data_IF_690364832492
#
_entry.id   IF_690364832492
#
_cell.length_a   1.000
_cell.length_b   1.000
_cell.length_c   1.000
_cell.angle_alpha   90.00
_cell.angle_beta   90.00
_cell.angle_gamma   90.00
#
_symmetry.space_group_name_H-M   'P 1'
#
loop_
_entity.id
_entity.type
_entity.pdbx_description
1 polymer ?
#
# COMPACT_ATOMS: atom_id res chain seq x y z
N UNK A 1 32.33 6.27 -1.67
CA UNK A 1 32.19 7.23 -1.06
C UNK A 1 31.22 6.94 0.19
N UNK A 2 32.03 7.27 1.26
CA UNK A 2 31.21 6.59 2.40
C UNK A 2 30.35 8.32 3.07
N UNK A 3 29.33 8.27 3.26
CA UNK A 3 28.59 9.65 4.01
C UNK A 3 28.50 9.01 5.57
N UNK A 4 29.77 10.03 6.57
CA UNK A 4 29.87 9.63 7.67
C UNK A 4 28.73 10.79 8.67
N UNK A 5 28.16 11.52 7.78
CA UNK A 5 27.25 12.53 8.68
C UNK A 5 25.56 11.98 8.50
N UNK A 6 25.31 11.16 7.89
CA UNK A 6 23.93 10.97 8.36
C UNK A 6 23.24 11.06 9.27
N UNK A 7 24.20 10.65 10.74
CA UNK A 7 23.64 10.87 12.22
C UNK A 7 23.14 12.07 12.19
N UNK A 8 23.34 13.31 11.86
CA UNK A 8 23.36 14.63 11.81
C UNK A 8 22.37 15.12 11.31
N UNK A 9 21.60 14.45 10.10
CA UNK A 9 20.65 14.43 9.14
C UNK A 9 19.61 14.12 10.28
N UNK A 10 19.17 15.51 11.30
CA UNK A 10 17.89 15.17 12.03
C UNK A 10 17.14 16.21 11.61
N UNK A 11 15.64 15.93 12.12
CA UNK A 11 13.81 16.97 11.62
C UNK A 11 13.86 16.68 12.81
N UNK A 12 13.44 17.44 13.73
CA UNK A 12 12.71 17.60 14.66
C UNK A 12 10.95 17.60 14.00
N UNK A 13 10.20 16.45 14.62
CA UNK A 13 8.91 16.57 14.75
C UNK A 13 7.91 17.31 15.46
N UNK A 14 7.24 17.94 14.82
CA UNK A 14 6.54 19.35 15.62
C UNK A 14 4.95 18.89 15.06
N UNK A 15 4.18 18.41 14.71
CA UNK A 15 3.13 17.84 14.10
C UNK A 15 2.43 17.20 15.22
N UNK A 16 1.55 16.94 14.95
CA UNK A 16 0.49 16.47 16.84
C UNK A 16 1.07 15.40 17.18
N UNK A 17 1.03 15.32 18.32
CA UNK A 17 1.42 13.80 19.28
C UNK A 17 -0.02 12.75 18.70
N UNK A 18 0.44 11.56 19.08
CA UNK A 18 -0.88 10.35 18.32
C UNK A 18 -1.07 9.87 19.96
N UNK A 19 -1.91 9.92 20.57
CA UNK A 19 -2.70 9.10 21.95
C UNK A 19 -3.85 8.20 21.57
N UNK A 20 -4.01 7.24 22.12
CA UNK A 20 -4.61 6.43 21.99
C UNK A 20 -6.32 6.68 22.10
N UNK A 21 -6.51 7.99 22.70
CA UNK A 21 -7.82 8.60 23.21
C UNK A 21 -8.43 9.34 21.54
N UNK A 22 -7.65 9.78 20.61
CA UNK A 22 -7.56 10.55 19.37
C UNK A 22 -7.83 9.43 18.07
N UNK A 23 -7.28 8.09 18.69
CA UNK A 23 -7.96 7.34 17.51
C UNK A 23 -9.12 7.05 16.81
N UNK A 24 -9.90 6.43 15.89
CA UNK A 24 -10.71 5.82 16.11
C UNK A 24 -10.42 4.04 16.40
N UNK A 25 -11.64 3.76 17.15
CA UNK A 25 -11.81 2.34 17.38
C UNK A 25 -11.74 1.58 16.43
N UNK A 26 -12.05 1.48 14.93
CA UNK A 26 -12.00 1.05 13.51
C UNK A 26 -11.01 1.65 12.67
N UNK A 27 -9.76 0.58 12.67
CA UNK A 27 -8.77 0.73 12.00
C UNK A 27 -9.38 1.47 10.45
N UNK A 28 -10.13 0.86 10.03
CA UNK A 28 -10.28 1.34 8.52
C UNK A 28 -10.97 2.45 8.69
N UNK A 29 -12.11 3.32 9.10
CA UNK A 29 -12.34 4.25 9.97
C UNK A 29 -11.31 5.60 9.89
N UNK A 30 -10.30 4.92 11.00
CA UNK A 30 -8.88 5.73 11.69
C UNK A 30 -8.03 5.44 10.13
N UNK A 31 -7.70 4.92 9.50
CA UNK A 31 -7.21 5.11 7.83
C UNK A 31 -7.85 6.01 6.71
N UNK A 32 -9.09 5.55 7.02
CA UNK A 32 -10.01 6.75 5.84
C UNK A 32 -9.60 8.56 6.27
N UNK A 33 -9.34 8.73 7.66
CA UNK A 33 -9.14 10.14 8.14
C UNK A 33 -8.41 10.69 7.68
N UNK A 34 -7.38 9.77 8.13
CA UNK A 34 -5.66 9.76 7.70
C UNK A 34 -5.55 9.99 6.19
N UNK A 35 -6.09 8.86 4.94
CA UNK A 35 -6.17 9.08 3.58
C UNK A 35 -6.84 10.49 3.26
N UNK A 36 -7.91 10.88 3.72
CA UNK A 36 -8.53 11.90 3.43
C UNK A 36 -7.54 13.05 3.88
N UNK A 37 -6.89 13.24 4.98
CA UNK A 37 -6.16 14.52 5.21
C UNK A 37 -4.25 14.54 4.92
N UNK A 38 -3.98 13.12 3.86
CA UNK A 38 -3.03 13.00 3.25
C UNK A 38 -3.93 13.46 2.12
N UNK A 39 -4.32 13.63 1.03
CA UNK A 39 -5.11 13.94 -0.48
C UNK A 39 -5.27 15.39 0.14
N UNK A 40 -5.58 15.88 0.70
CA UNK A 40 -5.45 17.75 1.24
C UNK A 40 -4.42 18.28 1.32
N UNK A 41 -3.34 17.12 1.88
CA UNK A 41 -1.37 17.99 1.94
C UNK A 41 -0.83 18.40 0.53
N UNK A 42 -1.48 18.24 -0.87
CA UNK A 42 -0.71 18.04 -2.37
C UNK A 42 0.11 17.30 -2.04
N UNK A 43 0.35 15.73 -1.63
CA UNK A 43 1.62 15.31 -2.22
C UNK A 43 1.78 14.57 -3.44
N UNK A 44 3.05 14.35 -4.13
CA UNK A 44 3.48 14.49 -5.66
C UNK A 44 2.48 12.88 -5.81
N UNK A 45 2.95 11.39 -5.22
CA UNK A 45 1.96 10.63 -5.40
C UNK A 45 1.09 9.79 -4.08
N UNK A 46 -0.11 10.82 -3.79
CA UNK A 46 -1.30 10.46 -2.65
C UNK A 46 -1.08 8.88 -2.45
N UNK A 47 -1.51 8.13 -3.62
CA UNK A 47 -1.46 6.54 -3.99
C UNK A 47 -0.57 5.41 -3.49
N UNK A 48 0.44 6.10 -3.62
CA UNK A 48 2.07 5.54 -3.59
C UNK A 48 1.70 4.76 -2.22
N UNK A 49 2.69 2.94 -2.30
CA UNK A 49 2.41 2.24 -1.22
C UNK A 49 3.37 1.41 -1.19
N UNK A 50 4.09 0.86 -0.21
CA UNK A 50 5.09 0.31 -0.39
C UNK A 50 4.61 -0.97 -0.05
N UNK A 51 4.78 -1.87 -0.56
CA UNK A 51 4.45 -3.81 -0.67
C UNK A 51 5.65 -4.65 -0.56
N UNK A 52 5.79 -5.01 0.38
CA UNK A 52 6.60 -6.13 0.84
C UNK A 52 5.83 -7.34 1.09
N UNK A 53 6.94 -7.97 0.24
CA UNK A 53 6.52 -9.49 0.10
C UNK A 53 7.77 -10.50 0.88
N UNK A 54 7.73 -11.80 0.73
CA UNK A 54 8.63 -12.95 1.08
C UNK A 54 8.64 -14.33 -0.29
N UNK A 55 9.64 -14.28 -0.37
CA UNK A 55 9.80 -16.09 -1.09
C UNK A 55 9.40 -17.45 0.09
N UNK A 56 9.27 -18.28 -0.55
CA UNK A 56 8.72 -19.40 0.38
C UNK A 56 9.95 -19.87 1.68
N UNK A 57 11.11 -19.22 1.08
CA UNK A 57 12.14 -19.26 1.93
C UNK A 57 12.17 -18.38 3.09
N UNK A 58 11.24 -17.02 3.08
CA UNK A 58 11.26 -16.16 3.77
C UNK A 58 12.20 -15.15 3.27
N UNK A 59 13.01 -15.01 1.91
CA UNK A 59 13.41 -13.97 1.74
C UNK A 59 12.72 -12.91 1.19
N UNK A 60 12.87 -11.61 1.80
CA UNK A 60 12.40 -10.60 1.94
C UNK A 60 13.14 -10.11 0.35
N UNK A 61 11.20 -9.55 -0.02
CA UNK A 61 11.61 -7.84 -1.53
C UNK A 61 10.31 -7.08 -1.38
N UNK A 62 10.72 -5.73 -1.14
CA UNK A 62 10.06 -4.78 -1.28
C UNK A 62 10.05 -3.68 -2.60
N UNK A 63 9.16 -2.86 -3.16
CA UNK A 63 8.80 -2.05 -4.39
C UNK A 63 7.67 -1.27 -3.91
N UNK A 64 6.85 -0.27 -4.56
CA UNK A 64 6.73 1.01 -4.61
C UNK A 64 5.36 0.56 -5.42
N UNK A 65 4.19 0.44 -5.32
CA UNK A 65 2.99 0.72 -6.25
C UNK A 65 2.25 1.53 -6.25
N UNK A 66 1.16 1.42 -6.81
CA UNK A 66 -0.13 2.27 -6.28
C UNK A 66 -1.40 1.88 -5.73
N UNK A 67 -1.86 2.41 -4.66
CA UNK A 67 -2.87 1.78 -4.14
C UNK A 67 -4.47 2.11 -5.12
N UNK A 68 -5.29 0.97 -5.31
CA UNK A 68 -6.11 1.59 -5.97
C UNK A 68 -7.61 1.46 -5.85
N UNK A 69 -8.34 1.00 -4.74
CA UNK A 69 -9.22 1.32 -3.35
C UNK A 69 -8.83 0.42 -2.24
N UNK A 70 -9.64 0.49 -1.38
CA UNK A 70 -9.74 0.31 0.13
C UNK A 70 -11.30 0.14 0.72
N UNK A 71 -11.46 -0.54 1.14
CA UNK A 71 -12.90 -0.86 1.95
C UNK A 71 -12.66 -1.78 3.33
N UNK A 72 -13.93 -1.68 4.05
CA UNK A 72 -13.63 -2.49 4.97
C UNK A 72 -12.95 -4.07 4.61
N UNK A 73 -13.05 -4.80 3.81
CA UNK A 73 -12.65 -6.10 2.75
C UNK A 73 -10.76 -6.18 3.01
N UNK A 74 -10.35 -5.15 2.76
CA UNK A 74 -9.19 -4.91 2.77
C UNK A 74 -8.40 -3.69 1.44
N UNK A 75 -7.06 -3.72 1.17
CA UNK A 75 -6.46 -2.71 0.31
C UNK A 75 -6.51 -3.32 -1.31
N UNK A 76 -6.70 -3.05 -2.36
CA UNK A 76 -6.62 -3.37 -3.72
C UNK A 76 -5.26 -2.42 -4.48
N UNK A 77 -4.89 -3.17 -4.65
CA UNK A 77 -3.49 -3.49 -6.21
C UNK A 77 -3.57 -4.14 -7.23
N UNK A 78 -2.61 -3.04 -7.81
CA UNK A 78 -2.29 -4.27 -9.47
C UNK A 78 -0.92 -5.06 -9.33
N UNK A 79 -1.03 -5.97 -9.98
CA UNK A 79 -0.11 -7.11 -9.61
C UNK A 79 0.12 -7.49 -11.25
N UNK A 80 1.59 -7.60 -11.42
CA UNK A 80 1.85 -8.60 -13.21
C UNK A 80 1.81 -10.42 -12.11
N UNK A 81 1.39 -11.32 -12.50
CA UNK A 81 1.31 -12.40 -12.61
C UNK A 81 2.94 -12.97 -12.56
N UNK A 82 3.60 -12.37 -13.79
CA UNK A 82 4.81 -13.22 -14.25
C UNK A 82 5.94 -12.18 -13.24
N UNK A 83 5.40 -11.09 -12.57
CA UNK A 83 6.51 -10.06 -11.76
C UNK A 83 6.87 -11.09 -10.46
N UNK A 84 8.34 -10.94 -9.92
CA UNK A 84 8.89 -11.57 -8.81
C UNK A 84 7.94 -11.19 -7.53
N UNK A 85 7.21 -10.69 -7.81
CA UNK A 85 6.28 -10.22 -6.42
C UNK A 85 5.01 -11.20 -7.09
N UNK A 86 4.70 -11.43 -8.00
CA UNK A 86 3.56 -12.42 -8.39
C UNK A 86 3.93 -13.75 -7.73
N UNK A 87 5.09 -13.63 -8.26
CA UNK A 87 5.41 -15.48 -8.20
C UNK A 87 5.65 -15.45 -6.28
N UNK A 88 5.67 -14.71 -5.78
CA UNK A 88 6.77 -14.39 -4.26
C UNK A 88 4.90 -14.68 -3.48
N UNK A 89 3.70 -14.23 -4.31
CA UNK A 89 2.72 -13.81 -3.64
C UNK A 89 1.97 -15.27 -3.72
N UNK A 90 2.24 -15.79 -5.16
CA UNK A 90 1.53 -17.18 -5.22
C UNK A 90 1.95 -18.32 -4.25
N UNK A 91 3.21 -18.62 -3.74
CA UNK A 91 4.01 -19.23 -2.44
C UNK A 91 4.02 -19.06 -1.63
N UNK A 92 3.93 -17.61 -1.16
CA UNK A 92 3.79 -17.14 0.06
C UNK A 92 2.91 -15.59 -0.17
N UNK A 93 1.82 -15.70 0.51
CA UNK A 93 0.72 -14.93 0.02
C UNK A 93 0.89 -13.56 1.76
N UNK A 94 1.62 -14.29 2.77
CA UNK A 94 2.02 -12.93 3.74
C UNK A 94 2.63 -11.99 3.05
N UNK A 95 1.98 -10.72 3.41
CA UNK A 95 2.43 -9.42 2.86
C UNK A 95 1.96 -8.25 4.08
N UNK A 96 2.84 -7.10 3.60
CA UNK A 96 2.92 -6.09 4.26
C UNK A 96 3.12 -4.82 3.25
N UNK A 97 2.20 -3.98 3.80
CA UNK A 97 1.63 -2.22 3.00
C UNK A 97 2.26 -1.42 3.63
N UNK A 98 3.00 -0.73 3.38
CA UNK A 98 4.30 0.60 4.55
C UNK A 98 3.17 1.63 3.33
N UNK A 99 2.68 2.59 4.29
CA UNK A 99 2.05 3.80 3.49
C UNK A 99 3.22 4.87 4.71
N UNK A 100 4.19 5.65 4.01
CA UNK A 100 5.31 7.04 4.54
C UNK A 100 4.73 8.42 4.01
N UNK A 101 3.93 9.19 4.55
CA UNK A 101 3.88 10.82 4.41
C UNK A 101 4.14 11.43 5.45
N UNK A 102 5.78 11.51 5.13
CA UNK A 102 6.50 12.50 5.81
C UNK A 102 6.09 13.72 6.29
N UNK A 103 5.41 14.68 5.02
CA UNK A 103 4.55 15.62 5.26
C UNK A 103 3.94 15.84 6.13
N UNK A 104 3.06 14.71 6.84
CA UNK A 104 2.35 14.22 7.81
C UNK A 104 3.00 14.00 8.98
N UNK A 105 3.88 13.51 9.31
CA UNK A 105 4.72 12.90 10.34
C UNK A 105 4.27 11.25 10.54
N UNK A 106 3.63 10.91 9.43
CA UNK A 106 3.00 9.54 9.55
C UNK A 106 3.69 8.29 8.65
N UNK A 107 3.71 7.61 9.30
CA UNK A 107 3.72 6.45 8.83
C UNK A 107 2.70 5.30 9.26
N UNK A 108 2.12 4.19 8.29
CA UNK A 108 1.08 3.45 8.73
C UNK A 108 1.51 2.07 7.87
N UNK A 109 1.29 0.96 8.84
CA UNK A 109 1.90 -0.68 8.37
C UNK A 109 0.60 -1.52 8.37
N UNK A 110 0.49 -1.85 7.46
CA UNK A 110 -0.77 -2.82 7.39
C UNK A 110 -0.37 -4.31 6.98
N UNK A 111 -0.18 -5.71 7.42
CA UNK A 111 -0.37 -6.74 7.80
C UNK A 111 -1.54 -7.58 7.39
N UNK A 112 -0.95 -8.47 6.07
CA UNK A 112 -2.01 -9.62 5.94
C UNK A 112 -1.77 -10.67 5.24
N UNK A 113 -3.11 -11.05 4.13
CA UNK A 113 -3.04 -12.13 3.38
C UNK A 113 -3.20 -11.47 2.23
N UNK A 114 -2.95 -11.73 1.54
CA UNK A 114 -2.96 -11.45 -0.43
C UNK A 114 -3.77 -12.48 -1.12
N UNK A 115 -5.32 -12.28 -1.93
CA UNK A 115 -5.84 -12.62 -2.27
C UNK A 115 -6.10 -11.98 -3.74
N UNK A 116 -6.41 -12.63 -4.82
CA UNK A 116 -6.87 -12.66 -5.92
C UNK A 116 -8.32 -11.80 -5.95
N UNK A 117 -8.34 -10.65 -6.65
CA UNK A 117 -10.05 -10.35 -6.70
C UNK A 117 -10.78 -11.06 -7.46
N UNK A 118 -11.91 -10.91 -7.58
CA UNK A 118 -12.51 -11.36 -8.22
C UNK A 118 -12.87 -11.23 -9.79
N UNK A 119 -13.12 -11.77 -10.89
CA UNK A 119 -13.06 -11.42 -12.33
C UNK A 119 -14.05 -10.32 -12.26
N UNK A 120 -15.30 -10.27 -11.42
CA UNK A 120 -16.60 -9.28 -11.56
C UNK A 120 -15.72 -8.21 -10.86
N UNK A 121 -15.26 -8.26 -9.88
CA UNK A 121 -14.90 -6.81 -9.31
C UNK A 121 -13.61 -6.14 -10.06
N UNK A 122 -12.61 -6.92 -11.15
CA UNK A 122 -11.40 -6.72 -12.11
C UNK A 122 -12.16 -6.14 -12.56
N UNK A 123 -13.28 -6.29 -13.50
CA UNK A 123 -14.19 -6.04 -14.60
C UNK A 123 -14.89 -4.49 -14.23
N UNK A 124 -14.93 -4.59 -13.52
CA UNK A 124 -15.67 -3.31 -12.82
C UNK A 124 -14.80 -2.23 -12.23
N UNK A 125 -13.62 -2.50 -12.10
CA UNK A 125 -12.52 -1.57 -11.86
C UNK A 125 -11.73 -1.04 -13.01
N UNK A 126 -11.67 -2.06 -14.33
CA UNK A 126 -11.27 -2.13 -15.37
C UNK A 126 -12.25 -1.23 -15.68
N UNK A 127 -13.16 -1.11 -16.14
CA UNK A 127 -14.09 0.17 -16.90
C UNK A 127 -13.78 1.55 -16.31
N UNK A 128 -13.25 1.71 -15.08
CA UNK A 128 -12.86 3.15 -14.68
C UNK A 128 -11.59 3.76 -15.44
N UNK A 129 -10.91 2.59 -15.87
CA UNK A 129 -9.52 3.06 -16.19
C UNK A 129 -9.64 4.09 -17.63
N UNK A 130 -8.98 4.80 -17.55
CA UNK A 130 -8.98 5.61 -18.97
C UNK A 130 -8.44 4.74 -20.17
N UNK A 131 -9.01 4.79 -21.04
CA UNK A 131 -8.74 3.97 -22.68
C UNK A 131 -7.22 3.94 -22.57
N UNK A 132 -6.14 4.62 -22.42
CA UNK A 132 -4.67 4.51 -22.70
C UNK A 132 -4.22 3.33 -21.74
N UNK A 133 -4.49 3.50 -20.55
CA UNK A 133 -3.86 3.05 -19.64
C UNK A 133 -5.10 1.17 -19.50
N UNK A 134 -5.95 0.92 -20.79
CA UNK A 134 -6.24 -0.40 -20.82
C UNK A 134 -5.59 -1.42 -21.87
N UNK A 135 -4.84 0.21 -22.78
CA UNK A 135 -4.27 -0.93 -24.14
C UNK A 135 -2.97 -1.82 -23.53
N UNK A 136 -2.50 -0.89 -22.68
CA UNK A 136 -0.63 -1.68 -22.36
C UNK A 136 -1.13 -3.09 -21.09
N UNK A 137 -1.94 -3.37 -20.88
CA UNK A 137 -2.15 -4.29 -19.65
C UNK A 137 -2.98 -5.60 -19.67
N UNK A 138 -2.67 -6.73 -20.82
CA UNK A 138 -3.69 -7.60 -20.64
C UNK A 138 -2.80 -8.70 -19.98
N UNK A 139 -2.56 -8.53 -19.31
CA UNK A 139 -1.85 -9.56 -17.50
C UNK A 139 -1.46 -8.91 -16.73
N UNK A 140 -2.64 -8.20 -16.34
CA UNK A 140 -2.33 -7.39 -14.50
C UNK A 140 -3.42 -8.00 -14.21
N UNK A 141 -3.32 -8.39 -13.02
CA UNK A 141 -4.28 -8.49 -11.83
C UNK A 141 -4.23 -7.59 -10.60
N UNK A 142 -6.05 -7.88 -10.43
CA UNK A 142 -5.76 -6.86 -9.05
C UNK A 142 -5.61 -8.21 -7.71
N UNK A 143 -5.02 -7.52 -6.80
CA UNK A 143 -4.73 -7.99 -6.06
C UNK A 143 -5.22 -7.49 -4.51
N UNK A 144 -5.89 -8.11 -3.78
CA UNK A 144 -6.49 -7.34 -2.55
C UNK A 144 -5.45 -8.19 -0.82
N UNK A 145 -4.89 -7.13 -0.57
CA UNK A 145 -4.52 -7.29 0.96
C UNK A 145 -6.11 -7.66 1.86
N UNK A 146 -5.96 -8.31 2.34
CA UNK A 146 -7.30 -9.00 3.69
C UNK A 146 -5.99 -9.01 4.93
N UNK A 147 -6.43 -7.66 5.76
CA UNK A 147 -5.98 -7.54 7.01
C UNK A 147 -6.22 -8.93 7.70
N UNK A 148 -5.68 -9.28 8.81
CA UNK A 148 -5.60 -10.12 9.50
C UNK A 148 -6.62 -9.75 10.57
N UNK A 149 -8.05 -10.33 10.97
CA UNK A 149 -8.33 -10.10 11.89
C UNK A 149 -8.16 -10.39 13.52
#
# INVERSE_FOLDING_TARGET
>A
MIHKELENIRRNYKLKSLDTKDVDLNPFAQFNIWFEEMLKSNLIEPTAVILATASKQGKPSARTLLLKSYDETGFVFYSNYESKKGNELAENNNASLLFYWPELERQIRIEGKVEKVTQKESEKYFKTRPFKSKVVHGHQINQRLLTAG
#
